data_IF_109752922409
#
_entry.id   IF_109752922409
#
_cell.length_a   1.000
_cell.length_b   1.000
_cell.length_c   1.000
_cell.angle_alpha   90.00
_cell.angle_beta   90.00
_cell.angle_gamma   90.00
#
_symmetry.space_group_name_H-M   'P 1'
#
loop_
_entity.id
_entity.type
_entity.pdbx_description
1 polymer ?
#
# COMPACT_ATOMS: atom_id res chain seq x y z
N UNK A 1 -26.25 -4.70 7.94
CA UNK A 1 -24.95 -4.44 6.77
C UNK A 1 -23.72 -4.03 7.58
N UNK A 2 -22.57 -4.72 7.20
CA UNK A 2 -21.75 -4.69 8.07
C UNK A 2 -20.88 -4.12 7.17
N UNK A 3 -20.03 -2.98 7.16
CA UNK A 3 -19.14 -2.41 6.94
C UNK A 3 -17.89 -2.02 6.80
N UNK A 4 -17.05 -2.81 6.53
CA UNK A 4 -15.71 -2.62 7.02
C UNK A 4 -14.62 -2.12 6.38
N UNK A 5 -13.53 -1.39 6.99
CA UNK A 5 -12.72 -0.62 6.53
C UNK A 5 -11.13 -1.49 6.62
N UNK A 6 -10.29 -1.52 5.10
CA UNK A 6 -9.27 -1.67 5.50
C UNK A 6 -8.25 -0.85 4.76
N UNK A 7 -7.02 -0.36 5.61
CA UNK A 7 -6.21 0.97 5.23
C UNK A 7 -4.62 0.22 5.02
N UNK A 8 -4.11 0.56 3.61
CA UNK A 8 -2.53 0.12 3.53
C UNK A 8 -2.11 1.12 2.63
N UNK A 9 -0.69 1.14 2.53
CA UNK A 9 -0.57 2.46 1.19
C UNK A 9 -0.13 1.24 0.15
N UNK A 10 0.21 -0.20 0.32
CA UNK A 10 -0.40 -0.57 -1.16
C UNK A 10 0.57 -0.29 -2.02
N UNK A 11 2.19 -0.56 -1.74
CA UNK A 11 3.23 -0.12 -2.52
C UNK A 11 4.25 -1.07 -2.84
N UNK A 12 4.15 -2.12 -3.33
CA UNK A 12 2.92 -1.95 -4.23
C UNK A 12 1.72 -3.17 -3.67
N UNK A 13 0.25 -3.39 -4.25
CA UNK A 13 -0.71 -4.25 -4.18
C UNK A 13 0.39 -5.54 -4.19
N UNK A 14 -0.27 -7.01 -3.24
CA UNK A 14 0.39 -7.85 -3.24
C UNK A 14 -0.47 -9.16 -2.76
N UNK A 15 -0.37 -10.27 -2.63
CA UNK A 15 -0.83 -11.43 -2.87
C UNK A 15 -1.45 -11.59 -0.73
N UNK A 16 -0.84 -10.93 -0.28
CA UNK A 16 -1.30 -10.88 1.13
C UNK A 16 -2.19 -9.86 1.30
N UNK A 17 -1.73 -8.61 0.59
CA UNK A 17 -3.63 -7.53 1.35
C UNK A 17 -4.82 -8.40 -0.40
N UNK A 18 -4.36 -8.94 -1.28
CA UNK A 18 -5.31 -9.86 -1.42
C UNK A 18 -6.30 -10.91 -0.89
N UNK A 19 -5.64 -11.68 -0.14
CA UNK A 19 -6.02 -12.44 1.05
C UNK A 19 -6.42 -12.09 2.21
N UNK A 20 -6.25 -10.93 2.43
CA UNK A 20 -6.92 -10.10 3.59
C UNK A 20 -8.10 -9.61 3.26
N UNK A 21 -8.29 -9.02 2.05
CA UNK A 21 -9.69 -9.01 1.10
C UNK A 21 -10.73 -9.82 1.02
N UNK A 22 -10.11 -10.82 0.65
CA UNK A 22 -10.78 -11.72 0.37
C UNK A 22 -11.21 -12.75 2.20
N UNK A 23 -10.70 -12.68 3.10
CA UNK A 23 -10.91 -13.12 4.44
C UNK A 23 -11.93 -11.72 4.86
N UNK A 24 -11.88 -10.40 4.53
CA UNK A 24 -12.19 -9.64 5.20
C UNK A 24 -13.51 -9.55 4.60
N UNK A 25 -13.87 -9.90 3.48
CA UNK A 25 -15.08 -10.05 2.55
C UNK A 25 -15.90 -11.31 3.20
N UNK A 26 -15.33 -12.42 3.60
CA UNK A 26 -16.12 -13.35 4.24
C UNK A 26 -16.78 -12.90 5.38
N UNK A 27 -16.45 -11.67 6.19
CA UNK A 27 -17.11 -11.32 7.67
C UNK A 27 -17.82 -10.51 7.68
N UNK A 28 -18.07 -9.54 6.29
CA UNK A 28 -18.45 -8.49 6.08
C UNK A 28 -19.12 -7.96 4.87
N UNK A 29 -20.56 -7.14 4.82
CA UNK A 29 -21.12 -7.11 3.57
C UNK A 29 -20.55 -6.52 2.36
N UNK A 30 -19.81 -5.30 3.20
CA UNK A 30 -18.78 -4.74 2.37
C UNK A 30 -17.56 -3.70 2.75
N UNK A 31 -16.89 -3.52 1.67
CA UNK A 31 -15.03 -3.26 2.14
C UNK A 31 -14.77 -2.05 1.76
N UNK A 32 -14.43 -1.25 2.34
CA UNK A 32 -13.70 -0.07 2.05
C UNK A 32 -12.33 -0.31 2.04
N UNK A 33 -11.65 0.35 1.55
CA UNK A 33 -10.44 -0.08 1.06
C UNK A 33 -9.42 1.41 1.00
N UNK A 34 -9.08 1.99 2.03
CA UNK A 34 -7.97 3.22 2.07
C UNK A 34 -6.67 3.06 1.83
N UNK A 35 -6.71 3.78 0.19
CA UNK A 35 -5.38 3.84 -0.12
C UNK A 35 -4.56 4.93 0.72
N UNK A 36 -3.66 4.56 1.55
CA UNK A 36 -3.13 5.66 2.52
C UNK A 36 -1.88 6.40 1.97
N UNK A 37 -1.18 7.29 2.86
CA UNK A 37 -0.58 8.23 2.11
C UNK A 37 -0.99 8.62 0.72
N UNK A 38 -1.65 8.82 0.49
CA UNK A 38 -2.19 8.96 -1.41
C UNK A 38 -1.30 10.12 -2.08
N UNK A 39 -1.04 11.16 -0.64
CA UNK A 39 0.23 11.95 -1.83
C UNK A 39 1.47 11.77 -1.74
N UNK A 40 1.92 10.55 -1.50
CA UNK A 40 3.28 10.58 -1.67
C UNK A 40 3.80 9.69 -2.50
N UNK A 41 4.50 9.13 -3.69
CA UNK A 41 4.91 8.48 -4.67
C UNK A 41 6.09 9.53 -4.65
N UNK A 42 7.04 8.33 -5.96
CA UNK A 42 8.56 8.44 -6.11
C UNK A 42 9.76 9.00 -4.68
N UNK A 43 9.17 8.28 -4.01
CA UNK A 43 10.02 7.94 -2.97
C UNK A 43 10.47 6.37 -2.90
N UNK A 44 11.70 5.93 -1.87
CA UNK A 44 12.22 4.85 -1.58
C UNK A 44 11.28 3.79 -1.00
N UNK A 45 10.20 4.39 -0.09
CA UNK A 45 9.43 3.56 -0.05
C UNK A 45 7.67 3.61 -0.15
N UNK A 46 7.52 4.61 -1.09
CA UNK A 46 6.35 5.14 -1.49
C UNK A 46 6.48 5.61 -3.08
N UNK A 47 7.21 4.61 -3.72
CA UNK A 47 7.36 4.45 -5.22
C UNK A 47 6.06 4.74 -6.51
N UNK A 48 4.94 4.57 -5.94
CA UNK A 48 4.13 4.28 -6.37
C UNK A 48 2.95 5.62 -6.63
N UNK A 49 2.47 6.78 -7.28
CA UNK A 49 1.13 7.58 -6.89
C UNK A 49 0.08 6.45 -6.66
N UNK A 50 -1.02 7.22 -5.87
CA UNK A 50 -2.23 6.60 -5.19
C UNK A 50 -3.30 6.19 -6.37
N UNK A 51 -3.05 7.04 -7.79
CA UNK A 51 -3.91 6.25 -9.17
C UNK A 51 -3.21 5.15 -9.58
N UNK A 52 -1.90 4.77 -9.58
CA UNK A 52 -1.20 3.44 -10.22
C UNK A 52 -1.78 2.34 -9.10
N UNK A 53 -1.85 3.04 -7.46
CA UNK A 53 -1.82 1.92 -6.55
C UNK A 53 -3.33 1.06 -6.75
N UNK A 54 -4.42 2.16 -7.03
CA UNK A 54 -5.88 1.89 -7.17
C UNK A 54 -6.22 1.24 -8.26
N UNK A 55 -5.27 1.14 -9.47
CA UNK A 55 -5.17 0.72 -10.80
C UNK A 55 -4.76 -1.13 -10.49
N UNK A 56 -3.60 -1.08 -9.77
CA UNK A 56 -3.61 -2.20 -9.52
C UNK A 56 -4.64 -3.04 -8.48
N UNK A 57 -4.81 -2.15 -7.44
CA UNK A 57 -5.74 -2.90 -6.69
C UNK A 57 -7.33 -3.60 -7.21
N UNK A 58 -7.55 -2.71 -8.40
CA UNK A 58 -8.89 -2.77 -8.93
C UNK A 58 -8.56 -3.75 -9.70
N UNK A 59 -7.23 -4.13 -11.14
CA UNK A 59 -6.88 -5.12 -11.37
C UNK A 59 -6.80 -6.78 -10.97
N UNK A 60 -6.20 -6.35 -9.53
CA UNK A 60 -6.11 -7.83 -8.78
C UNK A 60 -7.56 -8.18 -8.00
N UNK A 61 -8.11 -7.31 -8.00
CA UNK A 61 -9.76 -7.91 -7.30
C UNK A 61 -10.51 -8.09 -8.52
N UNK A 62 -10.54 -7.69 -9.76
CA UNK A 62 -10.90 -8.10 -10.97
C UNK A 62 -10.81 -9.24 -11.35
N UNK A 63 -9.53 -9.47 -11.35
CA UNK A 63 -8.92 -10.79 -11.79
C UNK A 63 -9.30 -11.79 -10.82
N UNK A 64 -9.46 -11.87 -9.43
CA UNK A 64 -10.25 -12.35 -8.39
C UNK A 64 -11.79 -12.88 -8.23
N UNK A 65 -12.22 -12.21 -9.48
CA UNK A 65 -13.55 -12.34 -9.60
C UNK A 65 -14.46 -11.57 -8.06
N UNK A 66 -14.08 -10.47 -7.70
CA UNK A 66 -14.33 -9.72 -6.62
C UNK A 66 -15.30 -8.84 -7.02
N UNK A 67 -16.90 -9.22 -6.72
CA UNK A 67 -17.77 -8.37 -7.14
C UNK A 67 -17.76 -6.58 -6.99
N UNK A 68 -17.56 -5.75 -7.84
CA UNK A 68 -17.61 -4.25 -7.74
C UNK A 68 -18.37 -3.51 -6.81
N UNK A 69 -19.41 -4.29 -6.54
CA UNK A 69 -20.99 -3.63 -5.36
C UNK A 69 -20.20 -4.21 -4.38
N UNK A 70 -19.28 -5.06 -4.16
CA UNK A 70 -18.60 -5.44 -2.85
C UNK A 70 -17.56 -4.64 -2.16
N UNK A 71 -16.93 -3.49 -2.71
CA UNK A 71 -15.84 -2.93 -2.65
C UNK A 71 -15.63 -1.11 -2.98
N UNK A 72 -15.31 -0.52 -1.93
CA UNK A 72 -14.91 0.81 -2.28
C UNK A 72 -13.56 1.05 -2.43
N UNK A 73 -12.73 2.02 -3.13
CA UNK A 73 -11.14 2.27 -2.67
C UNK A 73 -11.30 3.82 -3.07
N UNK A 74 -10.78 4.19 -1.66
CA UNK A 74 -10.76 5.64 -1.52
C UNK A 74 -9.50 6.17 -1.62
N UNK A 75 -8.71 6.94 -1.77
CA UNK A 75 -7.11 7.59 -1.49
C UNK A 75 -7.40 8.46 -0.75
N UNK A 76 -6.60 8.11 0.68
CA UNK A 76 -6.74 9.11 1.86
C UNK A 76 -5.50 9.53 2.32
N UNK A 77 -4.94 11.43 2.18
CA UNK A 77 -3.93 11.54 2.10
C UNK A 77 -3.66 11.18 3.77
N UNK A 78 -2.16 11.85 3.96
CA UNK A 78 -1.65 12.06 5.10
C UNK A 78 -2.06 13.49 5.70
N UNK A 79 -2.36 13.30 7.14
CA UNK A 79 -2.52 14.27 7.30
C UNK A 79 -1.44 15.03 8.62
N UNK A 80 -1.72 16.73 8.76
CA UNK A 80 -0.22 17.28 9.50
C UNK A 80 -0.81 16.87 11.22
N UNK A 81 -1.79 16.55 11.53
CA UNK A 81 -1.79 16.00 12.68
C UNK A 81 -2.61 15.04 12.91
N UNK A 82 -2.39 13.89 13.53
CA UNK A 82 -2.89 12.67 13.68
C UNK A 82 -4.58 12.45 14.01
N UNK A 83 -5.08 13.33 14.45
CA UNK A 83 -6.73 13.92 15.01
C UNK A 83 -7.25 13.99 13.51
N UNK A 84 -6.65 15.15 13.11
CA UNK A 84 -7.26 15.35 11.80
C UNK A 84 -7.46 14.39 10.61
N UNK A 85 -6.31 13.88 10.89
CA UNK A 85 -6.57 12.31 9.61
C UNK A 85 -7.41 11.56 9.73
N UNK A 86 -7.93 11.26 11.44
CA UNK A 86 -9.19 10.03 11.61
C UNK A 86 -10.48 11.72 11.51
N UNK A 87 -10.36 12.19 11.54
CA UNK A 87 -11.78 13.10 10.75
C UNK A 87 -11.70 13.50 9.62
N UNK A 88 -10.37 13.26 8.78
CA UNK A 88 -10.41 13.47 7.56
C UNK A 88 -11.08 12.20 6.69
N UNK A 89 -10.49 10.60 7.47
CA UNK A 89 -11.30 9.21 7.24
C UNK A 89 -12.50 9.24 7.30
N UNK A 90 -13.34 9.74 8.39
CA UNK A 90 -14.57 9.73 8.47
C UNK A 90 -15.36 11.13 7.73
N UNK A 91 -14.97 11.64 7.38
CA UNK A 91 -15.72 12.26 6.22
C UNK A 91 -15.87 12.24 4.76
N UNK A 92 -14.70 11.43 4.78
CA UNK A 92 -14.71 10.98 3.22
C UNK A 92 -14.68 9.90 3.03
N UNK A 93 -15.25 8.91 3.77
CA UNK A 93 -15.93 7.98 3.42
C UNK A 93 -17.12 7.27 4.15
N UNK A 94 -18.33 6.37 3.65
CA UNK A 94 -18.85 6.04 4.17
C UNK A 94 -19.10 5.51 5.86
N UNK A 95 -20.05 5.30 6.60
CA UNK A 95 -19.86 5.13 8.40
C UNK A 95 -19.84 3.65 7.90
N UNK A 96 -19.04 3.20 8.74
CA UNK A 96 -18.26 1.99 8.70
C UNK A 96 -18.33 1.65 10.53
N UNK A 97 -18.39 -0.31 10.36
CA UNK A 97 -18.85 -0.58 11.96
C UNK A 97 -17.09 -1.24 12.49
N UNK A 98 -16.18 -1.53 11.41
CA UNK A 98 -14.84 -1.80 11.97
C UNK A 98 -13.66 -1.91 10.91
N UNK A 99 -12.97 -1.89 11.69
CA UNK A 99 -11.38 -1.47 11.21
C UNK A 99 -10.28 -2.94 10.64
N UNK A 100 -9.79 -2.76 9.62
CA UNK A 100 -8.79 -3.94 9.31
C UNK A 100 -7.36 -3.39 9.42
N UNK A 101 -6.49 -3.29 10.19
CA UNK A 101 -5.05 -2.56 9.88
C UNK A 101 -4.30 -3.58 10.69
N UNK A 102 -2.80 -3.49 9.93
CA UNK A 102 -1.43 -4.30 10.97
C UNK A 102 -0.28 -2.97 10.84
N UNK A 103 -0.98 -1.81 10.47
CA UNK A 103 -0.03 -0.29 10.67
C UNK A 103 -0.27 -0.15 12.28
N UNK A 104 0.94 -0.37 13.14
CA UNK A 104 0.59 0.59 14.44
C UNK A 104 0.22 1.85 14.59
N UNK A 105 -0.03 2.31 14.09
CA UNK A 105 -0.32 4.05 13.99
C UNK A 105 -1.67 4.24 13.67
N UNK A 106 -2.01 3.86 12.48
CA UNK A 106 -3.36 3.58 12.22
C UNK A 106 -3.85 3.09 13.14
N UNK A 107 -3.82 1.44 13.68
CA UNK A 107 -4.21 1.13 14.33
C UNK A 107 -4.38 2.02 16.02
N UNK A 108 -3.68 2.73 16.33
CA UNK A 108 -3.21 3.74 17.29
C UNK A 108 -4.65 4.83 17.60
N UNK A 109 -4.47 5.23 16.26
CA UNK A 109 -5.56 6.24 16.23
C UNK A 109 -7.01 5.92 15.77
N UNK A 110 -7.73 4.85 15.50
CA UNK A 110 -8.28 4.47 15.40
C UNK A 110 -8.86 4.24 16.58
N UNK A 111 -8.50 3.11 17.26
CA UNK A 111 -8.65 2.76 18.73
C UNK A 111 -8.85 4.05 19.80
N UNK A 112 -8.41 4.78 19.74
CA UNK A 112 -8.07 6.50 20.36
C UNK A 112 -9.80 6.78 19.94
N UNK A 113 -10.09 6.63 18.37
CA UNK A 113 -11.36 7.74 18.15
C UNK A 113 -12.58 6.43 18.15
N UNK A 114 -12.56 5.50 18.94
CA UNK A 114 -13.36 4.57 19.49
C UNK A 114 -14.07 3.61 18.62
N UNK A 115 -12.88 2.94 18.02
CA UNK A 115 -13.65 2.21 16.60
C UNK A 115 -13.18 0.94 17.50
N UNK A 116 -13.18 -0.12 16.82
CA UNK A 116 -12.81 -1.56 16.46
C UNK A 116 -11.99 -1.70 15.49
N UNK A 117 -11.12 -2.10 16.32
CA UNK A 117 -9.83 -2.47 14.98
C UNK A 117 -9.24 -3.77 15.33
N UNK A 118 -9.24 -4.58 14.62
CA UNK A 118 -8.77 -6.03 14.50
C UNK A 118 -7.41 -6.08 13.33
N UNK A 119 -6.59 -6.75 14.03
CA UNK A 119 -5.45 -7.33 13.17
C UNK A 119 -6.08 -8.05 11.81
N UNK A 120 -5.12 -8.15 11.06
CA UNK A 120 -5.21 -9.28 9.82
C UNK A 120 -4.02 -10.11 10.01
N UNK A 121 -5.09 -11.53 9.74
CA UNK A 121 -3.79 -12.92 9.70
C UNK A 121 -2.63 -12.49 8.29
N UNK A 122 -1.71 -12.91 8.55
CA UNK A 122 -0.85 -12.27 7.77
C UNK A 122 -0.54 -13.89 6.79
N UNK A 123 -0.90 -13.53 5.50
CA UNK A 123 -0.71 -15.01 5.11
C UNK A 123 0.60 -15.26 4.65
N UNK A 124 1.49 -15.72 5.32
CA UNK A 124 2.69 -16.21 4.31
C UNK A 124 3.57 -14.93 5.15
N UNK A 125 3.43 -14.67 6.78
CA UNK A 125 3.92 -13.77 7.30
C UNK A 125 5.90 -13.80 6.45
N UNK A 126 6.55 -12.62 5.90
CA UNK A 126 7.54 -12.66 5.56
C UNK A 126 7.89 -12.99 4.10
N UNK A 127 7.45 -13.89 3.70
CA UNK A 127 7.36 -13.54 2.36
C UNK A 127 6.30 -12.87 1.14
N UNK A 128 5.09 -12.09 1.78
CA UNK A 128 4.44 -11.79 1.10
C UNK A 128 4.19 -10.39 1.44
N UNK A 129 5.31 -9.10 1.48
CA UNK A 129 5.21 -7.98 1.96
C UNK A 129 5.84 -7.03 0.97
N UNK A 130 5.12 -5.71 0.77
CA UNK A 130 5.90 -4.83 0.14
C UNK A 130 7.19 -4.36 0.03
N UNK A 131 7.81 -4.20 1.22
CA UNK A 131 9.38 -4.65 1.57
C UNK A 131 9.90 -5.29 0.99
N UNK A 132 9.62 -6.87 0.87
CA UNK A 132 10.57 -7.57 0.01
C UNK A 132 10.00 -7.49 -1.06
N UNK A 133 8.87 -7.43 -2.07
CA UNK A 133 8.92 -7.05 -3.09
C UNK A 133 10.11 -5.78 -3.48
N UNK A 134 10.43 -4.46 -2.93
CA UNK A 134 10.67 -3.42 -2.98
C UNK A 134 12.41 -3.96 -3.02
N UNK A 135 12.68 -4.85 -2.14
CA UNK A 135 14.15 -5.38 -1.64
C UNK A 135 14.79 -6.37 -3.10
N UNK A 136 13.64 -7.04 -3.41
CA UNK A 136 13.74 -8.22 -4.53
C UNK A 136 14.38 -7.28 -6.06
N UNK A 137 13.40 -6.26 -6.20
CA UNK A 137 13.52 -5.49 -7.04
C UNK A 137 14.76 -4.51 -7.42
N UNK A 138 15.13 -4.31 -5.91
CA UNK A 138 16.31 -3.49 -6.31
C UNK A 138 18.05 -4.41 -6.36
N UNK A 139 17.53 -5.65 -5.90
CA UNK A 139 18.50 -6.83 -5.86
C UNK A 139 18.51 -7.29 -6.99
N UNK A 140 17.55 -7.49 -8.22
CA UNK A 140 17.44 -7.69 -9.27
C UNK A 140 16.77 -8.97 -9.07
N UNK A 141 16.06 -9.33 -8.07
CA UNK A 141 15.50 -10.98 -7.56
C UNK A 141 13.92 -10.85 -8.77
N UNK A 142 13.86 -12.03 -8.45
CA UNK A 142 11.94 -12.23 -9.40
C UNK A 142 11.12 -11.82 -8.07
N UNK A 143 10.26 -11.39 -8.16
CA UNK A 143 9.67 -10.87 -7.35
C UNK A 143 7.96 -11.03 -7.48
N UNK A 144 7.77 -11.46 -9.52
CA UNK A 144 6.65 -11.71 -10.26
C UNK A 144 5.80 -12.81 -9.07
N UNK A 145 6.42 -13.39 -8.38
CA UNK A 145 5.43 -14.75 -7.64
C UNK A 145 4.73 -14.21 -6.14
N UNK A 146 5.44 -12.45 -5.93
CA UNK A 146 5.01 -11.74 -4.61
C UNK A 146 3.52 -11.17 -4.88
N UNK A 147 2.77 -11.17 -6.24
CA UNK A 147 2.08 -10.18 -6.85
C UNK A 147 0.97 -11.01 -7.20
N UNK A 148 -0.29 -10.88 -7.52
CA UNK A 148 -1.12 -10.95 -8.87
C UNK A 148 -0.14 -10.51 -10.08
N UNK A 149 -0.62 -11.36 -10.75
CA UNK A 149 -0.32 -10.72 -12.28
C UNK A 149 0.02 -9.86 -12.91
N UNK A 150 -1.72 -8.98 -12.82
CA UNK A 150 -2.30 -7.87 -13.38
C UNK A 150 -1.38 -6.78 -12.69
N UNK A 151 -1.15 -6.88 -11.26
CA UNK A 151 -0.23 -6.06 -10.41
C UNK A 151 1.53 -6.23 -10.98
N UNK A 152 1.64 -7.18 -11.80
CA UNK A 152 3.00 -7.48 -11.69
C UNK A 152 2.97 -7.06 -13.46
N UNK A 153 2.05 -6.87 -14.56
CA UNK A 153 2.07 -6.11 -15.51
C UNK A 153 2.13 -4.74 -15.58
N UNK A 154 1.22 -4.31 -14.40
CA UNK A 154 0.88 -2.27 -14.37
C UNK A 154 2.26 -2.10 -14.09
N UNK A 155 3.27 -2.61 -12.91
CA UNK A 155 4.64 -2.26 -12.03
C UNK A 155 5.45 -2.36 -13.74
N UNK A 156 5.25 -3.53 -14.57
CA UNK A 156 6.22 -3.42 -15.64
C UNK A 156 5.72 -1.76 -16.65
N UNK A 157 4.39 -2.18 -17.26
CA UNK A 157 3.98 -1.10 -18.20
C UNK A 157 4.53 0.96 -17.35
N UNK A 158 4.34 0.73 -16.21
CA UNK A 158 4.84 1.91 -15.92
C UNK A 158 6.25 2.16 -15.22
N UNK A 159 6.66 0.92 -15.77
CA UNK A 159 7.92 1.59 -15.81
C UNK A 159 9.02 1.25 -13.99
N UNK A 160 8.06 0.84 -13.09
CA UNK A 160 7.88 1.26 -11.43
C UNK A 160 9.13 0.08 -11.11
N UNK A 161 10.25 -0.82 -12.14
CA UNK A 161 10.82 -1.35 -11.25
C UNK A 161 11.78 -0.69 -11.45
N UNK A 162 12.30 0.40 -12.92
CA UNK A 162 13.07 1.29 -12.96
C UNK A 162 13.08 2.62 -11.89
N UNK A 163 11.86 3.23 -11.88
CA UNK A 163 11.81 3.92 -10.96
C UNK A 163 11.82 3.72 -9.12
N UNK A 164 12.00 2.58 -9.18
CA UNK A 164 12.78 1.96 -7.58
C UNK A 164 14.11 1.89 -7.95
N UNK A 165 14.41 1.39 -8.50
CA UNK A 165 15.95 1.39 -9.07
C UNK A 165 16.74 2.88 -8.73
N UNK A 166 16.27 3.85 -9.32
CA UNK A 166 16.59 4.97 -9.80
C UNK A 166 16.14 5.60 -8.50
N UNK A 167 15.21 5.47 -7.97
CA UNK A 167 14.97 6.31 -6.26
C UNK A 167 15.79 6.04 -5.04
N UNK A 168 16.80 4.57 -5.23
CA UNK A 168 17.43 3.79 -4.62
C UNK A 168 18.61 4.47 -4.56
N UNK A 169 19.61 5.08 -6.06
CA UNK A 169 20.68 5.99 -6.33
C UNK A 169 20.41 7.17 -5.19
N UNK A 170 21.18 7.18 -4.30
CA UNK A 170 21.13 8.97 -3.49
C UNK A 170 21.62 9.67 -4.64
N UNK A 171 21.27 11.26 -4.26
CA UNK A 171 22.08 12.38 -4.43
C UNK A 171 23.27 12.50 -4.40
N UNK A 172 24.05 11.46 -3.78
CA UNK A 172 25.39 11.48 -2.92
C UNK A 172 26.75 11.55 -4.23
N UNK A 173 26.43 12.65 -4.59
CA UNK A 173 27.75 13.22 -5.41
C UNK A 173 28.75 12.87 -4.88
N UNK A 174 29.49 11.36 -4.65
CA UNK A 174 30.98 11.68 -3.92
C UNK A 174 31.68 12.75 -4.32
N UNK A 175 31.88 13.75 -3.84
CA UNK A 175 32.78 15.10 -3.75
C UNK A 175 33.63 14.36 -3.24
N UNK A 176 34.11 13.24 -3.17
CA UNK A 176 36.08 12.17 -3.40
C UNK A 176 37.06 13.59 -4.16
N UNK A 177 37.35 14.37 -3.97
CA UNK A 177 38.62 14.84 -3.82
C UNK A 177 39.37 14.94 -4.98
N UNK A 178 39.15 15.89 -5.60
CA UNK A 178 40.27 16.13 -6.49
C UNK A 178 41.22 17.04 -6.16
N UNK A 179 42.19 16.19 -5.08
CA UNK A 179 43.59 16.40 -4.38
C UNK A 179 44.47 16.22 -5.89
N UNK A 180 44.57 17.01 -7.12
CA UNK A 180 45.65 17.02 -7.76
C UNK A 180 46.66 17.39 -6.60
N UNK A 181 47.59 16.58 -6.23
CA UNK A 181 49.16 17.06 -5.88
C UNK A 181 49.87 16.78 -7.07
N UNK A 182 50.20 18.33 -7.53
CA UNK A 182 51.51 18.87 -8.03
C UNK A 182 52.60 18.32 -7.28
N UNK A 183 53.44 18.31 -7.53
CA UNK A 183 55.06 17.66 -6.97
C UNK A 183 55.40 19.73 -7.18
#
# INVERSE_FOLDING_TARGET
>A
MTLALFVGRFQPFHYGHLYAVETILKECDNLIIVVGSAQMSHQHDNPFTAGERIEMIRAALNSAEIPTDRYMIIPIPDANAHRVWVSAVESQIPRFDIVYSNQSLTKRLLVEAGYEVRPIDLYQRGKFEASEIRRRILDGEDWSELVPLEVHRIVQEIEGENRIRDLAVSDSVNHENDNHGIP
#
